data_IF_243356593543
#
_entry.id   IF_243356593543
#
_cell.length_a   1.000
_cell.length_b   1.000
_cell.length_c   1.000
_cell.angle_alpha   90.00
_cell.angle_beta   90.00
_cell.angle_gamma   90.00
#
_symmetry.space_group_name_H-M   'P 1'
#
loop_
_entity.id
_entity.type
_entity.pdbx_description
1 polymer ?
#
# COMPACT_ATOMS: atom_id res chain seq x y z
N UNK A 1 -26.36 18.49 -2.91
CA UNK A 1 -25.19 18.81 -3.13
C UNK A 1 -25.19 18.89 -4.50
N UNK A 2 -24.57 19.62 -5.02
CA UNK A 2 -24.25 19.58 -6.77
C UNK A 2 -22.63 19.89 -6.23
N UNK A 3 -22.07 18.33 -6.91
CA UNK A 3 -20.70 18.55 -7.28
C UNK A 3 -20.16 19.00 -8.31
N UNK A 4 -21.08 18.27 -9.98
CA UNK A 4 -21.18 18.29 -10.95
C UNK A 4 -20.72 19.78 -11.82
N UNK A 5 -21.37 20.80 -11.60
CA UNK A 5 -21.00 22.22 -11.90
C UNK A 5 -19.91 22.41 -11.79
N UNK A 6 -19.85 22.66 -10.38
CA UNK A 6 -18.21 23.40 -9.85
C UNK A 6 -17.10 22.22 -10.24
N UNK A 7 -16.87 21.52 -10.06
CA UNK A 7 -16.06 20.51 -10.91
C UNK A 7 -15.94 20.35 -12.29
N UNK A 8 -16.95 20.76 -13.15
CA UNK A 8 -16.95 21.17 -14.95
C UNK A 8 -15.88 22.15 -14.73
N UNK A 9 -16.47 23.21 -13.76
CA UNK A 9 -16.10 24.67 -13.98
C UNK A 9 -14.68 24.56 -13.52
N UNK A 10 -14.11 23.80 -12.77
CA UNK A 10 -12.54 23.30 -12.04
C UNK A 10 -12.03 22.96 -13.44
N UNK A 11 -12.57 22.20 -13.77
CA UNK A 11 -11.65 21.20 -15.17
C UNK A 11 -11.42 21.62 -16.43
N UNK A 12 -12.43 23.03 -16.48
CA UNK A 12 -12.62 23.80 -17.99
C UNK A 12 -11.33 25.29 -17.98
N UNK A 13 -11.26 25.43 -16.52
CA UNK A 13 -10.49 26.94 -16.20
C UNK A 13 -8.85 26.26 -15.78
N UNK A 14 -8.91 25.18 -15.43
CA UNK A 14 -7.33 24.68 -14.61
C UNK A 14 -6.64 23.82 -15.84
N UNK A 15 -5.50 24.41 -16.41
CA UNK A 15 -4.57 24.02 -17.37
C UNK A 15 -3.71 23.02 -17.43
N UNK A 16 -3.91 22.51 -15.88
CA UNK A 16 -2.55 21.44 -15.27
C UNK A 16 -3.64 20.07 -15.10
N UNK A 17 -3.40 19.04 -15.36
CA UNK A 17 -3.90 18.04 -15.40
C UNK A 17 -4.17 17.45 -14.07
N UNK A 18 -5.36 17.20 -13.63
CA UNK A 18 -5.55 17.05 -12.35
C UNK A 18 -6.04 15.19 -12.14
N UNK A 19 -6.11 14.51 -13.49
CA UNK A 19 -6.42 13.04 -13.06
C UNK A 19 -5.08 12.66 -13.65
N UNK A 20 -4.82 11.06 -13.01
CA UNK A 20 -3.60 10.24 -12.89
C UNK A 20 -4.14 9.82 -14.86
N UNK A 21 -5.20 9.07 -14.94
CA UNK A 21 -5.69 8.77 -16.45
C UNK A 21 -7.07 8.98 -16.83
N UNK A 22 -7.58 10.21 -16.73
CA UNK A 22 -8.83 10.78 -17.44
C UNK A 22 -9.67 11.11 -16.24
N UNK A 23 -10.07 9.88 -15.34
CA UNK A 23 -10.59 9.26 -14.36
C UNK A 23 -10.48 9.54 -12.80
N UNK A 24 -9.57 9.34 -12.23
CA UNK A 24 -9.26 9.39 -11.08
C UNK A 24 -8.30 10.46 -10.91
N UNK A 25 -8.69 11.18 -9.75
CA UNK A 25 -8.11 12.83 -9.65
C UNK A 25 -6.50 12.19 -9.21
N UNK A 26 -5.59 12.81 -9.39
CA UNK A 26 -4.09 13.21 -8.49
C UNK A 26 -4.16 13.94 -7.77
N UNK A 27 -2.62 14.10 -7.05
CA UNK A 27 -2.65 15.09 -6.00
C UNK A 27 -3.37 16.32 -5.74
N UNK A 28 -3.38 16.71 -6.92
CA UNK A 28 -3.40 18.28 -7.24
C UNK A 28 -5.48 18.55 -6.97
N UNK A 29 -5.35 17.33 -7.83
CA UNK A 29 -6.87 17.08 -8.38
C UNK A 29 -7.75 16.90 -7.29
N UNK A 30 -7.63 16.08 -5.77
CA UNK A 30 -8.11 15.69 -4.90
C UNK A 30 -8.19 17.09 -3.82
N UNK A 31 -6.70 17.43 -3.93
CA UNK A 31 -6.66 18.84 -3.17
C UNK A 31 -8.39 20.16 -3.47
N UNK A 32 -8.36 20.06 -5.08
CA UNK A 32 -9.10 21.37 -5.42
C UNK A 32 -10.57 20.77 -5.54
N UNK A 33 -11.01 19.30 -5.46
CA UNK A 33 -11.90 18.98 -5.67
C UNK A 33 -12.43 19.17 -3.78
N UNK A 34 -11.80 18.80 -2.62
CA UNK A 34 -11.68 18.61 -1.53
C UNK A 34 -11.95 19.97 -1.47
N UNK A 35 -11.47 21.50 -2.08
CA UNK A 35 -12.43 22.37 -1.50
C UNK A 35 -13.64 22.53 -1.87
N UNK A 36 -14.12 22.53 -2.58
CA UNK A 36 -15.49 22.64 -3.57
C UNK A 36 -16.29 21.37 -2.56
N UNK A 37 -15.81 20.53 -1.72
CA UNK A 37 -16.60 19.75 -1.40
C UNK A 37 -16.74 20.30 0.12
N UNK A 38 -15.72 20.69 0.73
CA UNK A 38 -15.81 21.28 2.40
C UNK A 38 -16.85 23.20 1.95
N UNK A 39 -16.85 23.58 0.62
CA UNK A 39 -17.55 24.53 0.40
C UNK A 39 -18.99 24.10 0.40
N UNK A 40 -19.52 23.41 -0.01
CA UNK A 40 -20.83 22.75 -0.37
C UNK A 40 -21.47 22.49 0.87
N UNK A 41 -20.40 21.51 1.73
CA UNK A 41 -20.66 20.72 3.11
C UNK A 41 -21.02 22.19 4.02
N UNK A 42 -20.27 22.97 4.31
CA UNK A 42 -19.71 23.58 5.55
C UNK A 42 -20.44 25.56 5.13
N UNK A 43 -20.44 25.24 3.80
CA UNK A 43 -21.25 26.26 3.79
C UNK A 43 -20.24 27.74 3.92
N UNK A 44 -18.56 27.33 4.07
CA UNK A 44 -17.89 28.35 3.96
C UNK A 44 -16.77 28.23 3.30
N UNK A 45 -16.07 29.07 2.66
CA UNK A 45 -14.46 28.79 2.36
C UNK A 45 -13.52 28.03 2.94
N UNK A 46 -12.93 27.05 2.78
CA UNK A 46 -11.79 26.56 3.72
C UNK A 46 -10.06 26.51 3.13
N UNK A 47 -9.41 27.55 3.36
CA UNK A 47 -8.38 27.80 2.85
C UNK A 47 -7.42 27.17 3.30
N UNK A 48 -6.63 26.23 2.61
CA UNK A 48 -5.30 25.17 3.03
C UNK A 48 -4.74 26.22 3.99
N UNK A 49 -4.47 26.09 5.11
CA UNK A 49 -3.33 26.62 6.49
C UNK A 49 -2.24 25.65 6.67
N UNK A 50 -1.37 26.10 7.41
CA UNK A 50 -0.31 24.97 8.37
C UNK A 50 -1.14 24.45 9.15
N UNK A 51 -2.13 24.77 10.02
CA UNK A 51 -2.80 23.24 11.03
C UNK A 51 -3.65 22.74 10.34
N UNK A 52 -4.30 22.98 9.11
CA UNK A 52 -4.50 21.81 8.43
C UNK A 52 -3.58 21.13 7.65
N UNK A 53 -3.15 21.37 7.61
CA UNK A 53 -1.70 20.52 7.23
C UNK A 53 -1.06 19.71 8.04
N UNK A 54 -0.94 19.99 8.94
CA UNK A 54 -0.59 19.10 10.49
C UNK A 54 -2.07 18.16 10.43
N UNK A 55 -3.09 18.32 10.63
CA UNK A 55 -4.21 17.85 10.87
C UNK A 55 -4.04 16.63 9.86
N UNK A 56 -3.98 17.46 8.34
CA UNK A 56 -3.55 16.19 7.09
C UNK A 56 -2.49 14.75 7.55
N UNK A 57 -1.77 15.76 7.84
CA UNK A 57 -0.49 14.49 8.22
C UNK A 57 -0.77 13.36 9.08
N UNK A 58 -1.50 13.76 10.03
CA UNK A 58 -1.72 13.06 11.42
C UNK A 58 -2.88 12.13 10.66
N UNK A 59 -3.77 12.71 10.00
CA UNK A 59 -4.72 11.65 9.36
C UNK A 59 -4.07 10.73 8.26
N UNK A 60 -3.49 11.14 7.69
CA UNK A 60 -2.14 10.19 6.74
C UNK A 60 -1.74 8.98 7.49
N UNK A 61 -1.35 9.53 8.70
CA UNK A 61 -1.07 8.37 9.64
C UNK A 61 -1.81 7.27 9.81
N UNK A 62 -2.67 7.81 10.46
CA UNK A 62 -3.98 6.78 10.71
C UNK A 62 -4.03 6.15 9.36
N UNK A 63 -4.17 6.95 8.05
CA UNK A 63 -4.49 6.21 7.28
C UNK A 63 -4.14 4.61 6.91
N UNK A 64 -2.39 4.84 7.18
CA UNK A 64 -1.72 4.19 6.88
C UNK A 64 -1.93 2.56 7.82
N UNK A 65 -2.13 2.99 9.04
CA UNK A 65 -2.31 1.53 9.89
C UNK A 65 -4.31 1.47 9.76
N UNK A 66 -4.72 2.04 9.40
CA UNK A 66 -5.85 1.41 9.06
C UNK A 66 -6.16 0.86 7.72
N UNK A 67 -5.66 1.16 6.49
CA UNK A 67 -5.78 0.95 5.82
C UNK A 67 -4.63 -0.66 5.58
N UNK A 68 -3.71 -0.90 6.40
CA UNK A 68 -2.90 -2.17 6.17
C UNK A 68 -3.89 -3.20 7.21
N UNK A 69 -4.86 -2.63 8.15
CA UNK A 69 -5.58 -3.83 8.78
C UNK A 69 -6.71 -4.37 7.63
N UNK A 70 -7.22 -3.45 7.04
CA UNK A 70 -8.28 -3.90 5.71
C UNK A 70 -7.30 -4.64 4.65
N UNK A 71 -6.42 -4.53 4.47
CA UNK A 71 -5.73 -4.85 3.38
C UNK A 71 -4.43 -5.41 3.63
N UNK A 72 -4.53 -5.87 4.63
CA UNK A 72 -3.19 -6.48 5.39
C UNK A 72 -2.39 -8.06 4.82
N UNK A 73 -3.71 -8.66 4.21
CA UNK A 73 -2.68 -9.88 3.20
C UNK A 73 -4.05 -10.63 2.43
N UNK A 74 -3.95 -11.79 1.43
CA UNK A 74 -5.00 -12.34 0.93
C UNK A 74 -5.81 -12.87 2.31
N UNK A 75 -7.52 -13.12 1.70
CA UNK A 75 -8.61 -13.57 2.67
C UNK A 75 -8.03 -15.04 2.94
N UNK A 76 -7.08 -15.87 1.90
CA UNK A 76 -6.51 -17.32 2.23
C UNK A 76 -5.64 -17.46 3.26
N UNK A 77 -5.03 -16.25 3.55
CA UNK A 77 -3.83 -16.78 4.89
C UNK A 77 -5.17 -16.25 6.06
N UNK A 78 -5.40 -15.81 6.04
CA UNK A 78 -6.69 -15.47 7.03
C UNK A 78 -7.62 -16.66 7.40
N UNK A 79 -8.85 -16.72 5.90
CA UNK A 79 -9.70 -17.88 6.35
C UNK A 79 -9.65 -18.98 4.88
N UNK A 80 -8.87 -18.88 4.02
CA UNK A 80 -8.57 -20.12 3.39
C UNK A 80 -7.69 -20.77 4.28
N UNK A 81 -7.45 -21.68 2.44
CA UNK A 81 -6.53 -22.86 2.56
C UNK A 81 -5.32 -22.53 3.57
N UNK A 82 -4.77 -21.31 2.85
CA UNK A 82 -3.22 -21.34 4.18
C UNK A 82 -3.38 -21.07 5.58
N UNK A 83 -4.61 -20.70 5.40
CA UNK A 83 -4.94 -19.82 7.30
C UNK A 83 -4.44 -21.04 8.07
N UNK A 84 -4.50 -22.14 8.11
CA UNK A 84 -3.76 -23.16 8.56
C UNK A 84 -2.86 -23.72 8.89
N UNK A 85 -1.56 -23.83 7.68
CA UNK A 85 -0.57 -23.75 7.75
C UNK A 85 0.03 -23.22 9.06
N UNK A 86 1.33 -24.09 9.15
CA UNK A 86 2.02 -24.08 10.42
C UNK A 86 3.53 -24.35 10.03
N UNK A 87 4.33 -22.95 10.24
CA UNK A 87 5.71 -23.47 9.13
C UNK A 87 6.50 -23.29 10.58
N UNK A 88 6.69 -22.46 11.68
CA UNK A 88 7.43 -22.16 12.29
C UNK A 88 6.72 -22.44 13.85
N UNK A 89 7.70 -22.74 15.03
CA UNK A 89 6.72 -22.81 16.63
C UNK A 89 5.45 -23.29 16.80
N UNK A 90 4.95 -23.84 15.52
CA UNK A 90 3.58 -24.51 15.63
C UNK A 90 2.36 -23.38 15.44
N UNK A 91 2.71 -22.32 15.22
CA UNK A 91 1.71 -20.84 14.87
C UNK A 91 1.46 -20.91 13.91
N UNK A 92 -0.14 -20.96 13.23
CA UNK A 92 -0.79 -20.91 12.33
C UNK A 92 -0.53 -19.63 11.77
N UNK A 93 -0.55 -19.27 10.58
CA UNK A 93 -1.32 -18.30 9.79
C UNK A 93 -1.78 -17.51 10.38
N UNK A 94 -3.19 -18.16 10.36
CA UNK A 94 -4.43 -17.42 10.93
C UNK A 94 -4.14 -16.48 12.41
N UNK A 95 -3.61 -17.73 13.14
CA UNK A 95 -3.24 -16.55 14.54
C UNK A 95 -2.02 -15.53 14.74
N UNK A 96 -1.01 -15.49 13.89
CA UNK A 96 0.16 -14.51 13.69
C UNK A 96 -1.01 -13.42 13.19
N UNK A 97 -1.30 -13.40 11.53
CA UNK A 97 -2.22 -12.37 11.04
C UNK A 97 -3.15 -11.85 11.84
N UNK A 98 -4.23 -13.01 12.80
CA UNK A 98 -5.25 -12.15 13.68
C UNK A 98 -4.47 -11.42 14.48
N UNK A 99 -3.30 -11.74 15.16
CA UNK A 99 -2.99 -10.90 16.10
C UNK A 99 -2.28 -9.26 16.01
N UNK A 100 -1.96 -9.61 14.67
CA UNK A 100 -1.15 -8.38 13.60
C UNK A 100 -2.32 -7.44 13.71
N UNK A 101 -3.77 -7.94 12.98
CA UNK A 101 -4.91 -7.13 13.10
C UNK A 101 -5.29 -6.57 14.17
N UNK A 102 -5.12 -6.87 15.17
CA UNK A 102 -5.43 -6.45 16.40
C UNK A 102 -4.17 -5.00 16.63
N UNK A 103 -3.65 -5.41 16.80
CA UNK A 103 -1.91 -4.56 17.01
C UNK A 103 -2.58 -3.35 15.80
N UNK A 104 -3.27 -3.58 14.74
CA UNK A 104 -3.37 -2.42 13.74
C UNK A 104 -4.18 -1.48 14.43
N UNK A 105 -5.41 -2.39 14.97
CA UNK A 105 -7.02 -1.80 15.00
C UNK A 105 -6.27 -0.89 16.05
N UNK A 106 -5.72 -1.32 17.17
CA UNK A 106 -5.23 -0.11 18.53
C UNK A 106 -4.21 0.78 18.22
N UNK A 107 -3.39 0.36 17.33
CA UNK A 107 -2.27 1.76 16.44
C UNK A 107 -3.83 2.70 15.72
N UNK A 108 -4.18 2.29 15.16
CA UNK A 108 -5.40 2.99 14.64
C UNK A 108 -5.80 4.31 15.33
N UNK A 109 -6.43 3.62 16.57
CA UNK A 109 -7.34 4.04 17.71
C UNK A 109 -6.44 4.89 18.59
N UNK A 110 -5.50 4.48 18.78
CA UNK A 110 -4.25 5.78 19.51
C UNK A 110 -3.65 7.27 18.25
N UNK A 111 -4.00 6.82 17.23
CA UNK A 111 -3.72 7.60 15.67
C UNK A 111 -4.96 8.59 15.55
N UNK A 112 -5.96 8.29 16.06
CA UNK A 112 -7.30 8.87 16.54
C UNK A 112 -7.22 9.97 17.19
N UNK A 113 -6.82 9.53 18.42
CA UNK A 113 -6.35 10.76 19.51
C UNK A 113 -5.73 12.11 18.77
N UNK A 114 -4.59 11.20 18.23
CA UNK A 114 -3.49 12.41 18.07
C UNK A 114 -4.37 14.03 17.00
N UNK A 115 -5.10 13.24 15.46
CA UNK A 115 -6.19 13.98 15.13
C UNK A 115 -7.04 14.54 16.13
N UNK A 116 -7.38 14.45 16.86
CA UNK A 116 -8.67 14.99 17.73
C UNK A 116 -7.38 15.99 18.86
N UNK A 117 -6.41 15.87 19.46
CA UNK A 117 -5.66 16.41 19.83
C UNK A 117 -5.07 17.74 19.18
N UNK A 118 -4.48 17.32 17.73
CA UNK A 118 -3.96 17.97 16.80
C UNK A 118 -5.23 19.24 15.96
N UNK A 119 -6.20 19.07 16.20
CA UNK A 119 -7.56 19.85 15.82
C UNK A 119 -7.56 20.54 16.50
N UNK A 120 -7.61 20.32 18.02
CA UNK A 120 -7.31 21.02 19.39
C UNK A 120 -6.49 22.20 19.37
N UNK A 121 -5.39 21.99 18.69
CA UNK A 121 -3.82 22.63 18.45
C UNK A 121 -3.24 22.61 19.39
N UNK A 122 -3.47 21.26 20.35
CA UNK A 122 -2.98 20.81 21.22
C UNK A 122 -1.44 20.05 21.19
N UNK A 123 -0.14 20.20 21.28
CA UNK A 123 0.71 19.53 21.05
C UNK A 123 -0.10 17.72 21.47
N UNK A 124 0.47 16.86 20.25
CA UNK A 124 0.28 15.53 20.91
C UNK A 124 1.40 14.42 19.98
N UNK A 125 1.51 13.42 20.73
CA UNK A 125 2.59 12.30 20.06
C UNK A 125 1.73 10.52 19.68
N UNK A 126 2.10 9.91 18.93
CA UNK A 126 1.57 9.16 18.58
C UNK A 126 1.94 7.75 19.79
N UNK A 127 1.38 7.31 20.65
CA UNK A 127 1.84 6.37 21.79
C UNK A 127 1.42 5.02 21.77
N UNK A 128 2.39 4.37 21.10
CA UNK A 128 1.94 3.00 20.81
C UNK A 128 2.49 1.97 21.77
N UNK A 129 2.68 1.98 23.16
CA UNK A 129 3.24 1.33 24.34
C UNK A 129 2.22 0.13 24.70
N UNK A 130 0.62 0.68 25.05
CA UNK A 130 -0.36 -0.03 24.49
C UNK A 130 -0.21 -1.37 23.47
N UNK A 131 0.46 -1.35 22.36
CA UNK A 131 0.00 -2.32 21.40
C UNK A 131 1.01 -3.22 21.87
N UNK A 132 0.02 -4.54 21.51
CA UNK A 132 0.97 -5.63 21.76
C UNK A 132 2.08 -6.27 21.33
N UNK A 133 2.98 -6.79 21.87
CA UNK A 133 4.55 -7.29 21.13
C UNK A 133 3.73 -8.19 19.85
N UNK A 134 4.38 -7.81 18.77
CA UNK A 134 4.12 -9.01 17.78
C UNK A 134 4.45 -10.33 18.41
N UNK A 135 3.81 -11.28 17.69
CA UNK A 135 4.43 -12.80 17.79
C UNK A 135 5.50 -12.83 16.83
N UNK A 136 6.40 -13.65 17.72
CA UNK A 136 8.02 -13.63 17.28
C UNK A 136 7.75 -14.79 16.31
N UNK A 137 8.09 -14.89 14.63
CA UNK A 137 8.02 -15.82 14.25
C UNK A 137 9.03 -16.04 13.23
N UNK A 138 10.02 -17.45 13.10
CA UNK A 138 11.32 -17.08 12.03
C UNK A 138 10.54 -17.48 10.75
N UNK A 139 11.36 -16.53 9.88
CA UNK A 139 10.99 -16.87 9.26
C UNK A 139 11.87 -17.80 8.25
N UNK A 140 11.12 -18.48 6.81
CA UNK A 140 11.53 -19.79 6.36
C UNK A 140 12.45 -19.29 4.99
N UNK A 141 12.47 -17.42 4.75
CA UNK A 141 13.60 -16.96 4.07
C UNK A 141 14.84 -16.49 4.82
N UNK A 142 15.66 -17.14 4.74
CA UNK A 142 17.13 -16.52 5.31
C UNK A 142 17.51 -17.89 6.79
N UNK A 143 16.70 -18.69 6.68
CA UNK A 143 16.85 -20.05 7.79
C UNK A 143 17.37 -21.21 6.17
N UNK A 144 17.30 -22.12 7.36
CA UNK A 144 17.62 -23.72 6.83
C UNK A 144 16.68 -24.10 6.00
N UNK A 145 16.07 -23.38 4.86
CA UNK A 145 15.78 -23.22 3.82
C UNK A 145 15.84 -24.90 3.28
N UNK A 146 14.55 -25.88 2.64
CA UNK A 146 14.80 -26.74 2.20
C UNK A 146 15.20 -26.16 0.00
N UNK A 147 15.15 -25.22 0.05
CA UNK A 147 14.83 -24.74 -1.44
C UNK A 147 15.88 -24.73 -1.86
N UNK A 148 16.04 -25.09 -2.97
CA UNK A 148 17.73 -24.97 -3.43
C UNK A 148 17.99 -24.18 -4.49
N UNK A 149 16.89 -22.94 -4.62
CA UNK A 149 16.70 -21.46 -4.92
C UNK A 149 17.17 -20.53 -4.08
N UNK A 150 17.49 -20.98 -2.68
CA UNK A 150 18.25 -19.94 -1.66
C UNK A 150 19.50 -19.74 -1.57
N UNK A 151 20.30 -18.68 -1.87
CA UNK A 151 21.78 -18.54 -1.46
C UNK A 151 22.09 -18.91 -0.12
N UNK A 152 23.78 -18.92 0.02
CA UNK A 152 24.20 -19.77 1.47
C UNK A 152 23.69 -18.90 3.08
N UNK A 153 23.12 -17.49 2.53
CA UNK A 153 22.70 -16.92 3.74
C UNK A 153 21.34 -16.67 3.47
N UNK A 154 20.45 -17.65 2.49
CA UNK A 154 19.10 -17.80 2.61
C UNK A 154 18.12 -16.85 1.75
N UNK A 155 18.91 -16.26 1.14
CA UNK A 155 18.33 -14.92 0.29
C UNK A 155 18.01 -15.97 -1.21
N UNK A 156 17.33 -15.45 -1.45
CA UNK A 156 16.37 -15.91 -2.87
C UNK A 156 17.77 -15.20 -3.86
N UNK A 157 18.39 -16.70 -4.61
CA UNK A 157 19.30 -16.13 -5.60
C UNK A 157 18.38 -15.40 -6.60
N UNK A 158 18.25 -14.13 -7.12
CA UNK A 158 17.61 -13.81 -8.49
C UNK A 158 19.16 -13.65 -9.13
N UNK A 159 18.68 -14.13 -10.32
CA UNK A 159 19.04 -14.29 -11.90
C UNK A 159 18.97 -13.06 -12.53
N UNK A 160 19.46 -12.38 -13.47
CA UNK A 160 19.66 -11.76 -14.21
C UNK A 160 18.51 -11.85 -15.49
N UNK A 161 18.29 -10.94 -15.89
CA UNK A 161 17.50 -11.25 -17.51
C UNK A 161 17.93 -12.30 -18.41
N UNK A 162 19.62 -12.08 -18.55
CA UNK A 162 20.26 -12.95 -19.20
C UNK A 162 20.89 -14.14 -18.80
N UNK A 163 20.30 -14.34 -17.31
CA UNK A 163 21.35 -16.01 -17.06
C UNK A 163 19.51 -16.58 -17.19
N UNK A 164 18.48 -15.63 -16.91
CA UNK A 164 16.84 -16.48 -16.72
C UNK A 164 16.98 -17.08 -17.90
N UNK A 165 17.27 -15.88 -19.18
CA UNK A 165 17.05 -16.29 -20.68
C UNK A 165 17.31 -17.94 -20.63
N UNK A 166 18.42 -18.31 -20.43
CA UNK A 166 19.64 -19.58 -20.31
C UNK A 166 19.15 -20.86 -19.96
N UNK A 167 17.77 -20.59 -18.96
CA UNK A 167 17.29 -21.84 -18.15
C UNK A 167 16.08 -21.94 -18.84
N UNK A 168 15.54 -21.45 -20.21
CA UNK A 168 14.07 -21.69 -20.54
C UNK A 168 14.37 -23.32 -21.15
N UNK A 169 13.81 -23.66 -21.09
CA UNK A 169 13.27 -25.34 -22.00
C UNK A 169 12.15 -24.63 -23.01
N UNK A 170 13.10 -24.20 -24.55
CA UNK A 170 12.21 -23.91 -25.19
C UNK A 170 12.23 -25.14 -26.52
N UNK A 171 10.59 -25.16 -26.49
CA UNK A 171 10.23 -26.13 -27.42
C UNK A 171 10.92 -25.71 -28.64
N UNK A 172 11.16 -27.07 -29.70
CA UNK A 172 11.74 -27.27 -31.17
C UNK A 172 10.71 -26.11 -31.93
N UNK A 173 11.40 -25.50 -32.92
CA UNK A 173 10.93 -23.97 -33.35
C UNK A 173 10.47 -22.95 -32.90
N UNK A 174 10.74 -22.67 -30.93
CA UNK A 174 10.22 -21.52 -30.83
C UNK A 174 12.01 -21.03 -30.29
N UNK A 175 11.58 -19.50 -30.07
CA UNK A 175 12.74 -18.88 -29.59
C UNK A 175 11.96 -17.86 -28.19
N UNK A 176 13.10 -17.71 -27.39
CA UNK A 176 12.63 -16.63 -26.33
C UNK A 176 13.44 -15.69 -26.83
N UNK A 177 12.41 -14.70 -26.75
CA UNK A 177 12.96 -13.23 -26.76
C UNK A 177 13.05 -12.37 -25.49
N UNK A 178 14.12 -11.83 -25.29
CA UNK A 178 14.01 -10.66 -23.96
C UNK A 178 13.45 -9.27 -24.73
N UNK A 179 11.90 -8.94 -24.01
CA UNK A 179 11.16 -7.97 -24.16
C UNK A 179 11.89 -6.88 -23.31
N UNK A 180 11.57 -7.00 -22.51
CA UNK A 180 12.19 -6.25 -21.30
C UNK A 180 12.58 -6.83 -19.75
N UNK A 181 13.31 -5.97 -18.69
CA UNK A 181 13.69 -6.40 -17.63
C UNK A 181 13.36 -5.31 -16.52
N UNK A 182 14.27 -5.12 -15.61
CA UNK A 182 13.54 -4.75 -14.29
C UNK A 182 15.22 -3.92 -14.23
N UNK A 183 16.16 -4.80 -14.95
CA UNK A 183 17.51 -3.60 -15.04
C UNK A 183 17.69 -2.84 -15.90
N UNK A 184 16.83 -2.65 -17.00
CA UNK A 184 16.53 -1.41 -17.90
C UNK A 184 15.25 -0.91 -17.68
N UNK A 185 14.26 -1.14 -17.38
CA UNK A 185 13.48 -0.44 -17.01
C UNK A 185 12.90 -0.58 -15.36
N UNK A 186 13.37 0.09 -14.46
CA UNK A 186 13.66 -0.08 -12.51
C UNK A 186 11.79 0.02 -12.28
N UNK A 187 11.13 1.03 -13.56
CA UNK A 187 9.79 0.59 -13.21
C UNK A 187 8.75 -0.51 -13.22
N UNK A 188 9.19 -1.48 -13.73
CA UNK A 188 8.52 -2.59 -14.16
C UNK A 188 8.85 -3.75 -12.64
N UNK A 189 8.08 -3.36 -11.62
CA UNK A 189 7.70 -4.26 -10.76
C UNK A 189 6.65 -5.04 -10.79
N UNK A 190 7.02 -6.44 -10.52
CA UNK A 190 6.02 -7.40 -10.55
C UNK A 190 4.81 -7.41 -11.73
N UNK A 191 5.47 -7.26 -12.72
CA UNK A 191 4.22 -6.97 -14.18
C UNK A 191 3.33 -8.40 -14.00
N UNK A 192 1.92 -7.58 -14.01
CA UNK A 192 1.08 -9.11 -14.19
C UNK A 192 0.44 -9.29 -15.32
N UNK A 193 0.45 -8.02 -16.01
CA UNK A 193 0.04 -8.47 -17.19
C UNK A 193 0.20 -7.31 -18.42
N UNK A 194 0.73 -7.89 -19.88
CA UNK A 194 0.96 -6.82 -21.10
C UNK A 194 0.20 -6.49 -21.74
N UNK A 195 -0.32 -5.58 -22.48
CA UNK A 195 -0.93 -5.48 -23.75
C UNK A 195 -0.01 -4.94 -24.44
N UNK A 196 -0.23 -5.12 -25.74
CA UNK A 196 0.10 -4.54 -27.30
C UNK A 196 -0.78 -3.40 -27.24
N UNK A 197 -0.51 -2.65 -27.61
CA UNK A 197 -1.30 -0.97 -27.94
C UNK A 197 -1.19 -1.15 -29.79
N UNK A 198 -1.97 -1.19 -30.32
CA UNK A 198 -2.16 -1.52 -31.78
C UNK A 198 -2.42 -0.07 -32.62
#
# INVERSE_FOLDING_TARGET
>A
MDLFNPTLTLFQENKNQLTINGAHLNEEGNRLVAEIIAKALLKKEVLASPSLQKIRQSIRDKNWSWHNRYRATDGNDIWGGRSKLRFVDGQSNAEVLQHELVMLDIMTANRDQVIWLTAEGKKASTEDSNVPKPISVVSNIGGKSRSSNLGKEGNANYFNAQESMKRFDVRDGFKVNLFADEGRFPELINPVQMQVDT
#
